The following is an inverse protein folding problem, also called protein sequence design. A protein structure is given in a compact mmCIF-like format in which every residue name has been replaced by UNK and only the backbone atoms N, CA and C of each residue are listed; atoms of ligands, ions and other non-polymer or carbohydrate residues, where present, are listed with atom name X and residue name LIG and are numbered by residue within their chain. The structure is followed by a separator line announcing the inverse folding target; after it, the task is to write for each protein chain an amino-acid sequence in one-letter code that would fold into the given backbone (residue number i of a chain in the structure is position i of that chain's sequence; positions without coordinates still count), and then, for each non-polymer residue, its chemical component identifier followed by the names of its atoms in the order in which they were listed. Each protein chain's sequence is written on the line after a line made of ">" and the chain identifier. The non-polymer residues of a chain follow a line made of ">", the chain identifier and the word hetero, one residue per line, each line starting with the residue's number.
data_IF_277259259504
#
_entry.id   IF_277259259504
#
_cell.length_a   1.000
_cell.length_b   1.000
_cell.length_c   1.000
_cell.angle_alpha   90.00
_cell.angle_beta   90.00
_cell.angle_gamma   90.00
#
_symmetry.space_group_name_H-M   'P 1'
#
loop_
_entity.id
_entity.type
_entity.pdbx_description
1 polymer ?
#
# COMPACT_ATOMS: atom_id res chain seq x y z
N UNK A 1 34.01 0.84 15.32
CA UNK A 1 33.28 0.09 14.91
C UNK A 1 32.56 -1.36 15.48
N UNK A 2 31.21 -1.30 15.87
CA UNK A 2 30.79 -2.33 16.51
C UNK A 2 30.35 -3.09 15.97
N UNK A 3 29.77 -4.52 15.77
CA UNK A 3 29.28 -5.53 14.93
C UNK A 3 27.97 -5.44 15.72
N UNK A 4 27.60 -4.34 16.29
CA UNK A 4 25.79 -4.88 16.69
C UNK A 4 25.10 -4.04 15.87
N UNK A 5 25.44 -3.06 14.97
CA UNK A 5 24.92 -1.95 13.84
C UNK A 5 24.26 -3.22 12.49
N UNK A 6 25.19 -4.82 12.48
CA UNK A 6 25.09 -5.51 11.42
C UNK A 6 23.59 -5.87 11.70
N UNK A 7 23.84 -6.79 12.41
CA UNK A 7 22.23 -7.26 13.10
C UNK A 7 21.19 -6.53 13.18
N UNK A 8 20.97 -5.61 13.66
CA UNK A 8 19.86 -4.59 13.25
C UNK A 8 19.41 -4.49 11.48
N UNK A 9 20.19 -4.58 10.97
CA UNK A 9 19.97 -4.14 9.34
C UNK A 9 19.36 -5.34 9.09
N UNK A 10 19.54 -6.69 9.76
CA UNK A 10 19.28 -7.64 9.07
C UNK A 10 17.57 -8.02 9.79
N UNK A 11 16.93 -7.58 10.60
CA UNK A 11 15.40 -7.70 10.79
C UNK A 11 14.42 -6.26 10.43
N UNK A 12 14.99 -5.48 9.89
CA UNK A 12 14.40 -4.66 9.01
C UNK A 12 13.39 -5.46 7.84
N UNK A 13 12.44 -5.23 7.55
CA UNK A 13 11.76 -6.28 6.43
C UNK A 13 12.13 -5.41 5.56
N UNK A 14 13.55 -6.41 4.71
CA UNK A 14 14.23 -5.58 3.10
C UNK A 14 13.02 -5.32 2.40
N UNK A 15 12.84 -3.87 2.62
CA UNK A 15 11.78 -3.94 1.24
C UNK A 15 12.27 -3.88 -0.13
N UNK A 16 10.98 -5.01 -0.61
CA UNK A 16 11.11 -5.12 -1.98
C UNK A 16 11.44 -4.43 -2.98
N UNK A 17 12.69 -4.40 -3.45
CA UNK A 17 13.48 -3.10 -4.22
C UNK A 17 12.40 -2.97 -5.33
N UNK A 18 12.19 -1.41 -5.66
CA UNK A 18 11.29 -1.40 -7.23
C UNK A 18 11.83 -2.08 -8.56
N UNK A 19 13.56 -2.05 -8.37
CA UNK A 19 13.52 -3.36 -9.37
C UNK A 19 13.08 -4.64 -9.61
N UNK A 20 13.08 -5.24 -8.27
CA UNK A 20 12.70 -6.22 -8.26
C UNK A 20 11.25 -6.91 -8.30
N UNK A 21 10.28 -5.98 -7.93
CA UNK A 21 8.89 -5.60 -8.30
C UNK A 21 8.63 -5.20 -10.08
N UNK A 22 9.30 -4.10 -10.57
CA UNK A 22 9.64 -4.32 -11.81
C UNK A 22 9.98 -5.31 -12.48
N UNK A 23 10.58 -6.68 -12.53
CA UNK A 23 11.29 -7.96 -12.74
C UNK A 23 9.93 -8.89 -12.47
N UNK A 24 9.12 -8.60 -11.84
CA UNK A 24 8.33 -9.84 -11.09
C UNK A 24 6.97 -9.38 -12.34
N UNK A 25 6.03 -10.64 -12.33
CA UNK A 25 4.82 -10.76 -13.00
C UNK A 25 3.65 -9.79 -12.76
N UNK A 26 4.17 -9.11 -11.81
CA UNK A 26 2.85 -8.42 -10.78
C UNK A 26 2.30 -7.15 -11.44
N UNK A 27 1.06 -7.03 -11.56
CA UNK A 27 0.48 -6.12 -11.80
C UNK A 27 -0.40 -5.32 -10.52
N UNK A 28 -1.17 -3.85 -10.92
CA UNK A 28 -1.68 -3.10 -10.10
C UNK A 28 -3.15 -3.02 -10.50
N UNK A 29 -3.93 -3.20 -9.38
CA UNK A 29 -5.26 -2.67 -10.02
C UNK A 29 -5.79 -1.71 -9.00
N UNK A 30 -6.18 -0.50 -9.65
CA UNK A 30 -6.61 0.75 -8.96
C UNK A 30 -8.36 0.77 -9.23
N UNK A 31 -9.29 0.69 -8.13
CA UNK A 31 -10.55 0.66 -8.05
C UNK A 31 -11.20 1.92 -7.60
N UNK A 32 -12.09 2.20 -8.60
CA UNK A 32 -12.70 4.14 -7.71
C UNK A 32 -13.93 3.46 -7.46
N UNK A 33 -14.17 3.65 -5.75
CA UNK A 33 -15.86 3.88 -5.29
C UNK A 33 -16.22 4.86 -5.37
N UNK A 34 -15.82 6.13 -5.49
CA UNK A 34 -16.20 7.60 -5.33
C UNK A 34 -15.04 8.53 -5.59
N UNK A 35 -15.27 9.96 -5.61
CA UNK A 35 -14.64 10.75 -5.59
C UNK A 35 -13.81 10.77 -4.49
N UNK A 36 -11.84 10.60 -5.40
CA UNK A 36 -11.42 10.82 -3.82
C UNK A 36 -10.96 9.43 -2.92
N UNK A 37 -11.90 8.41 -3.75
CA UNK A 37 -11.76 6.94 -3.11
C UNK A 37 -11.01 5.64 -3.72
N UNK A 38 -9.91 5.47 -3.25
CA UNK A 38 -9.24 4.29 -4.17
C UNK A 38 -8.82 3.05 -3.31
N UNK A 39 -9.04 2.02 -3.88
CA UNK A 39 -8.57 0.51 -3.89
C UNK A 39 -7.22 0.04 -4.51
N UNK A 40 -6.05 0.14 -3.60
CA UNK A 40 -4.93 -0.33 -4.56
C UNK A 40 -5.10 -1.74 -4.69
N UNK A 41 -4.75 -2.53 -4.95
CA UNK A 41 -4.40 -4.10 -5.22
C UNK A 41 -3.20 -4.35 -5.85
N UNK A 42 -2.33 -4.65 -5.37
CA UNK A 42 -1.19 -5.20 -5.85
C UNK A 42 -1.34 -6.52 -6.24
N UNK A 43 -1.30 -7.46 -7.56
CA UNK A 43 -1.55 -8.77 -7.36
C UNK A 43 -0.80 -9.53 -8.60
N UNK A 44 -0.46 -10.81 -8.60
CA UNK A 44 0.01 -11.85 -9.61
C UNK A 44 -1.28 -12.24 -10.71
N UNK A 45 -1.30 -11.96 -11.98
CA UNK A 45 -1.90 -12.58 -12.99
C UNK A 45 -2.22 -13.68 -13.44
N UNK A 46 -1.08 -14.24 -13.05
CA UNK A 46 -0.37 -15.95 -13.53
C UNK A 46 -1.09 -16.42 -11.84
N UNK A 47 -1.69 -15.75 -11.59
CA UNK A 47 -1.78 -16.75 -10.37
C UNK A 47 -4.05 -16.96 -10.49
N UNK A 48 -4.37 -15.73 -11.03
CA UNK A 48 -5.47 -15.45 -11.12
C UNK A 48 -5.80 -16.05 -12.81
N UNK A 49 -5.21 -15.85 -13.39
CA UNK A 49 -5.37 -17.06 -14.63
C UNK A 49 -5.39 -18.41 -14.78
N UNK A 50 -4.48 -19.46 -14.18
CA UNK A 50 -4.73 -20.48 -13.41
C UNK A 50 -5.94 -21.06 -12.42
N UNK A 51 -6.45 -19.75 -11.88
CA UNK A 51 -7.72 -20.34 -11.08
C UNK A 51 -8.94 -20.43 -12.38
N UNK A 52 -8.69 -20.11 -13.44
CA UNK A 52 -9.95 -19.57 -14.50
C UNK A 52 -9.88 -20.75 -15.10
N UNK A 53 -8.47 -21.23 -15.47
CA UNK A 53 -8.18 -22.38 -16.51
C UNK A 53 -8.78 -23.67 -15.63
N UNK A 54 -7.97 -23.85 -14.19
CA UNK A 54 -8.11 -25.13 -13.70
C UNK A 54 -8.53 -25.34 -12.38
N UNK A 55 -9.71 -23.97 -12.31
CA UNK A 55 -10.01 -23.92 -10.87
C UNK A 55 -8.96 -24.56 -9.16
N UNK A 56 -7.91 -24.21 -9.46
CA UNK A 56 -6.94 -23.60 -8.40
C UNK A 56 -7.25 -22.50 -7.36
N UNK A 57 -6.66 -22.81 -6.55
CA UNK A 57 -6.74 -22.07 -5.28
C UNK A 57 -6.28 -20.34 -5.61
N UNK A 58 -7.04 -19.17 -5.25
CA UNK A 58 -6.37 -18.01 -5.15
C UNK A 58 -5.24 -17.73 -4.29
N UNK A 59 -4.66 -18.74 -3.39
CA UNK A 59 -3.50 -18.44 -2.64
C UNK A 59 -2.25 -17.84 -2.91
N UNK A 60 -1.86 -16.87 -2.60
CA UNK A 60 -0.91 -15.41 -3.03
C UNK A 60 -0.92 -14.94 -4.42
N UNK A 61 -2.50 -15.20 -4.36
CA UNK A 61 -3.33 -14.12 -5.93
C UNK A 61 -2.74 -12.49 -5.13
N UNK A 62 -3.68 -11.87 -4.33
CA UNK A 62 -3.08 -10.46 -3.48
C UNK A 62 -1.65 -10.85 -2.76
N UNK A 63 -0.40 -10.45 -3.55
CA UNK A 63 0.63 -9.24 -2.45
C UNK A 63 0.43 -7.96 -1.69
N UNK A 64 -0.46 -7.47 -1.98
CA UNK A 64 -0.44 -5.70 -1.45
C UNK A 64 -2.07 -5.25 -1.65
N UNK A 65 -2.34 -4.69 -0.91
CA UNK A 65 -3.72 -4.03 -1.11
C UNK A 65 -3.46 -2.98 0.24
N UNK A 66 -4.38 -1.61 -0.47
CA UNK A 66 -4.12 -0.41 0.71
C UNK A 66 -5.41 0.51 -0.37
N UNK A 67 -6.16 0.96 0.81
CA UNK A 67 -7.37 1.63 0.68
C UNK A 67 -7.38 3.02 1.27
N UNK A 68 -7.50 3.80 0.34
CA UNK A 68 -6.76 5.35 0.55
C UNK A 68 -8.44 6.16 0.49
N UNK A 69 -8.55 7.12 1.48
CA UNK A 69 -9.54 8.04 0.59
C UNK A 69 -9.17 9.57 1.04
N UNK A 70 -9.78 10.66 0.15
CA UNK A 70 -9.40 11.86 0.46
C UNK A 70 -9.25 12.47 1.82
N UNK A 71 -8.76 13.20 2.77
CA UNK A 71 -9.08 13.62 3.87
C UNK A 71 -10.25 14.80 3.84
N UNK A 72 -11.05 14.77 4.75
CA UNK A 72 -12.40 16.02 5.02
C UNK A 72 -11.54 17.02 5.72
N UNK A 73 -10.36 17.06 6.16
CA UNK A 73 -9.84 17.87 6.63
C UNK A 73 -9.35 18.91 5.63
N UNK A 74 -8.26 17.94 4.73
CA UNK A 74 -7.34 18.98 3.69
C UNK A 74 -7.47 17.51 2.29
N UNK A 75 -8.12 18.30 1.06
CA UNK A 75 -8.25 17.86 -0.03
C UNK A 75 -6.93 17.53 -0.81
N UNK A 76 -5.69 18.24 -0.16
CA UNK A 76 -4.52 17.42 -0.89
C UNK A 76 -3.53 16.71 0.17
N UNK A 77 -4.74 15.67 1.20
CA UNK A 77 -3.89 14.40 1.70
C UNK A 77 -5.10 13.42 1.32
N UNK A 78 -4.39 12.12 1.35
CA UNK A 78 -5.01 11.34 1.14
C UNK A 78 -5.10 10.22 2.71
N UNK A 79 -5.55 9.73 3.12
CA UNK A 79 -5.69 9.39 4.48
C UNK A 79 -5.63 7.21 4.08
N UNK A 80 -4.63 6.94 4.28
CA UNK A 80 -5.37 5.69 4.42
C UNK A 80 -6.03 4.68 5.33
N UNK A 81 -7.36 4.03 5.14
CA UNK A 81 -7.99 3.78 5.74
C UNK A 81 -7.79 1.58 6.00
N UNK A 82 -7.10 0.95 5.04
CA UNK A 82 -6.64 -0.09 4.96
C UNK A 82 -5.62 -0.53 4.59
N UNK A 83 -4.47 -1.52 5.14
CA UNK A 83 -3.21 -1.59 4.23
C UNK A 83 -3.16 -2.98 4.62
N UNK A 84 -2.64 -4.27 3.65
CA UNK A 84 -2.20 -4.98 4.04
C UNK A 84 -1.05 -5.02 3.16
N UNK A 85 0.15 -6.06 3.56
CA UNK A 85 0.74 -6.32 3.11
C UNK A 85 1.91 -7.28 2.57
N UNK A 86 2.10 -8.81 2.01
CA UNK A 86 3.12 -9.62 1.93
C UNK A 86 4.55 -9.13 2.79
N UNK A 87 5.29 -9.70 3.43
CA UNK A 87 6.45 -9.57 3.94
C UNK A 87 7.50 -8.58 2.78
N UNK A 88 7.76 -7.42 3.59
CA UNK A 88 8.89 -6.90 2.43
C UNK A 88 8.17 -5.86 1.54
N UNK A 89 6.86 -5.51 0.94
CA UNK A 89 5.72 -5.03 0.19
C UNK A 89 5.47 -4.01 1.29
N UNK A 90 5.15 -3.88 2.36
CA UNK A 90 4.59 -2.33 3.23
C UNK A 90 5.11 -1.55 2.54
N UNK A 91 6.80 -1.16 2.54
CA UNK A 91 7.01 0.05 2.23
C UNK A 91 6.92 0.24 0.84
N UNK A 92 7.30 -0.42 -0.01
CA UNK A 92 6.53 -0.71 -1.36
C UNK A 92 5.26 0.04 -2.34
N UNK A 93 4.26 -1.00 -1.08
CA UNK A 93 3.01 -0.37 -1.15
C UNK A 93 2.49 1.06 -1.11
N UNK A 94 2.87 1.93 -0.27
CA UNK A 94 2.90 3.01 0.27
C UNK A 94 3.63 4.01 -1.13
N UNK A 95 4.78 3.97 -1.07
CA UNK A 95 5.29 4.51 -2.64
C UNK A 95 4.78 4.28 -3.42
N UNK A 96 4.44 2.82 -4.19
CA UNK A 96 3.36 2.86 -4.98
C UNK A 96 2.19 3.88 -5.26
N UNK A 97 1.58 4.20 -4.08
CA UNK A 97 -0.09 4.79 -3.55
C UNK A 97 0.63 6.60 -3.81
N UNK A 98 1.88 6.97 -3.08
CA UNK A 98 2.09 7.89 -3.15
C UNK A 98 2.82 8.62 -4.39
N UNK A 99 2.92 7.72 -5.50
CA UNK A 99 3.46 8.00 -6.50
C UNK A 99 2.65 8.09 -7.25
N UNK A 100 1.42 7.40 -7.18
CA UNK A 100 -0.04 7.98 -8.27
C UNK A 100 -0.59 8.89 -7.61
N UNK A 101 -0.87 9.14 -6.28
CA UNK A 101 -1.61 10.15 -5.86
C UNK A 101 -0.72 11.77 -5.88
N UNK A 102 0.28 11.85 -6.46
CA UNK A 102 1.23 12.84 -6.65
C UNK A 102 0.40 14.29 -7.29
N UNK A 103 0.55 15.42 -6.89
CA UNK A 103 1.03 15.81 -5.97
C UNK A 103 0.70 15.58 -5.03
N UNK A 104 0.02 15.09 -4.47
CA UNK A 104 -0.93 14.92 -3.18
C UNK A 104 -0.63 14.36 -1.83
N UNK A 105 -0.40 14.60 -0.93
CA UNK A 105 0.30 13.49 0.46
C UNK A 105 -0.52 13.01 0.65
N UNK A 106 -0.07 11.57 1.38
CA UNK A 106 -0.41 10.46 2.42
C UNK A 106 0.17 10.34 3.53
N UNK A 107 -1.26 9.93 4.32
CA UNK A 107 -1.34 10.41 6.06
C UNK A 107 -1.66 8.63 6.56
N UNK A 108 -1.20 8.47 7.94
CA UNK A 108 -2.05 7.08 8.49
C UNK A 108 -3.50 7.32 8.75
N UNK A 109 -3.71 6.62 8.90
CA UNK A 109 -5.22 6.72 9.96
C UNK A 109 -5.24 7.38 10.86
N UNK A 110 -5.36 8.58 11.43
CA UNK A 110 -5.72 9.37 13.03
C UNK A 110 -6.12 8.72 14.39
N UNK A 111 -7.13 7.19 13.95
CA UNK A 111 -7.42 7.04 14.93
C UNK A 111 -7.43 5.91 14.94
N UNK A 112 -6.68 5.18 14.48
CA UNK A 112 -6.42 3.80 14.88
C UNK A 112 -5.05 3.21 13.68
N UNK A 113 -3.93 2.97 14.12
CA UNK A 113 -2.91 2.00 13.57
C UNK A 113 -2.50 0.93 13.76
N UNK A 114 -2.51 0.05 12.89
CA UNK A 114 -1.98 -1.16 13.54
C UNK A 114 -0.14 -1.16 14.13
N UNK A 115 0.09 -1.88 14.93
CA UNK A 115 1.45 -1.81 14.94
C UNK A 115 2.26 -2.25 14.04
N UNK A 116 1.80 -3.09 12.91
CA UNK A 116 2.50 -3.45 11.75
C UNK A 116 2.69 -2.42 10.28
N UNK A 117 1.85 -1.28 10.32
CA UNK A 117 1.60 -0.14 9.92
C UNK A 117 2.74 1.12 10.51
N UNK A 118 2.66 0.90 11.91
CA UNK A 118 3.12 2.18 13.04
C UNK A 118 4.79 1.74 12.52
N UNK A 119 5.05 0.72 12.17
CA UNK A 119 6.84 0.01 11.79
C UNK A 119 7.13 0.19 10.32
N UNK A 120 5.74 0.68 9.43
CA UNK A 120 6.34 0.70 8.15
C UNK A 120 6.36 2.83 7.95
N UNK A 121 5.17 3.51 8.85
CA UNK A 121 5.36 4.67 9.05
C UNK A 121 7.18 4.97 9.92
N UNK A 122 7.26 4.36 10.45
CA UNK A 122 8.51 4.95 11.57
C UNK A 122 9.81 4.60 10.34
N UNK A 123 9.75 3.50 9.54
CA UNK A 123 10.66 3.14 8.54
C UNK A 123 10.80 3.70 7.70
N UNK A 124 10.08 4.94 7.44
CA UNK A 124 9.76 5.84 6.26
C UNK A 124 10.52 6.84 6.72
N UNK A 125 9.90 7.39 8.14
CA UNK A 125 10.48 8.64 8.63
C UNK A 125 12.10 8.45 9.49
N UNK A 126 12.58 7.20 10.04
CA UNK A 126 13.85 7.10 10.41
C UNK A 126 14.76 7.13 9.15
N UNK A 127 14.72 6.23 7.98
CA UNK A 127 15.19 5.79 7.46
C UNK A 127 15.14 6.28 5.98
N UNK A 128 14.44 7.01 5.29
CA UNK A 128 13.78 7.52 4.06
C UNK A 128 13.45 8.75 3.87
N UNK A 129 13.49 9.87 4.99
CA UNK A 129 12.39 11.10 5.05
C UNK A 129 13.22 11.99 3.87
N UNK A 130 14.69 11.93 3.61
CA UNK A 130 15.09 12.39 2.21
C UNK A 130 14.43 12.17 1.27
N UNK A 131 13.76 11.37 1.33
CA UNK A 131 13.02 10.74 -0.18
C UNK A 131 11.98 11.47 -0.44
N UNK A 132 11.17 12.07 1.02
CA UNK A 132 9.83 12.56 0.92
C UNK A 132 9.52 14.26 1.38
N UNK A 133 8.95 14.90 0.66
CA UNK A 133 8.54 16.21 1.06
C UNK A 133 7.56 15.46 2.47
N UNK A 134 7.42 16.28 3.73
CA UNK A 134 6.27 16.00 4.29
C UNK A 134 5.60 17.45 4.66
N UNK A 135 4.32 17.10 5.49
CA UNK A 135 3.52 18.07 5.53
C UNK A 135 3.52 17.94 7.16
N UNK A 136 3.51 19.00 8.04
CA UNK A 136 3.14 18.64 9.86
C UNK A 136 1.37 18.90 9.35
N UNK A 137 0.87 17.86 9.69
CA UNK A 137 -0.85 17.74 9.53
C UNK A 137 -1.04 18.57 11.52
N UNK A 138 -2.32 19.54 11.14
CA UNK A 138 -2.84 20.00 12.26
C UNK A 138 -4.05 19.35 13.23
N UNK A 139 -3.18 19.45 14.26
CA UNK A 139 -4.46 19.08 15.40
C UNK A 139 -5.69 18.79 14.71
N UNK A 140 -6.05 17.39 15.29
CA UNK A 140 -8.01 16.97 14.83
C UNK A 140 -8.80 18.18 15.45
N UNK A 141 -10.00 18.18 14.92
CA UNK A 141 -10.89 19.38 16.26
C UNK A 141 -11.11 19.17 17.53
N UNK A 142 -10.73 17.78 17.97
CA UNK A 142 -11.47 16.94 19.07
C UNK A 142 -9.65 17.61 20.14
N UNK A 143 -8.50 18.12 19.39
CA UNK A 143 -7.60 18.33 20.64
C UNK A 143 -6.54 17.46 20.69
N UNK A 144 -7.31 16.17 20.15
CA UNK A 144 -6.15 15.04 19.96
C UNK A 144 -4.94 15.23 18.88
N UNK A 145 -3.79 14.64 19.61
CA UNK A 145 -2.62 14.25 18.64
C UNK A 145 -2.96 12.66 18.95
N UNK A 146 -2.75 11.93 17.54
CA UNK A 146 -2.99 11.01 17.66
C UNK A 146 -2.02 10.02 19.02
N UNK A 147 -1.38 10.63 19.30
CA UNK A 147 -0.72 10.10 20.67
C UNK A 147 0.14 11.64 21.21
N UNK A 148 0.00 12.52 22.33
CA UNK A 148 0.88 13.61 22.31
C UNK A 148 1.47 12.84 23.66
N UNK A 149 1.50 11.64 24.30
CA UNK A 149 1.61 11.71 25.58
C UNK A 149 3.33 10.58 25.32
N UNK A 150 3.20 10.70 24.49
CA UNK A 150 5.11 10.00 23.48
C UNK A 150 5.34 9.99 23.00
N UNK A 151 6.53 10.61 22.73
CA UNK A 151 7.45 11.16 21.86
C UNK A 151 7.76 10.30 20.80
N UNK A 152 7.43 9.41 20.67
CA UNK A 152 7.52 7.96 19.98
C UNK A 152 6.67 7.74 18.99
N UNK A 153 5.85 8.92 18.58
CA UNK A 153 5.11 8.65 17.41
C UNK A 153 4.88 10.36 16.79
N UNK A 154 5.58 11.11 16.62
CA UNK A 154 6.07 12.24 15.86
C UNK A 154 5.38 11.74 14.48
N UNK A 155 6.17 10.82 13.93
CA UNK A 155 6.14 10.41 12.79
C UNK A 155 4.48 9.73 11.61
N UNK A 156 3.81 9.62 12.50
CA UNK A 156 2.05 9.45 12.33
C UNK A 156 1.23 10.56 11.95
N UNK A 157 2.05 11.84 12.85
CA UNK A 157 1.27 13.49 12.67
C UNK A 157 1.90 14.20 11.41
N UNK A 158 2.41 13.22 10.36
CA UNK A 158 3.29 13.76 9.48
C UNK A 158 2.79 13.18 7.98
N UNK A 159 1.70 14.21 6.94
CA UNK A 159 1.43 13.68 5.79
C UNK A 159 2.97 13.91 5.02
N UNK A 160 3.00 12.47 3.83
CA UNK A 160 4.43 12.19 3.35
C UNK A 160 3.58 12.25 1.69
N UNK A 161 5.00 12.87 0.73
CA UNK A 161 4.54 12.76 -0.37
C UNK A 161 6.23 12.33 -1.00
N UNK A 162 6.49 11.42 -2.32
CA UNK A 162 7.36 11.34 -2.96
C UNK A 162 8.09 12.65 -3.30
N UNK A 163 8.99 13.16 -3.43
CA UNK A 163 9.76 13.88 -4.22
C UNK A 163 10.02 13.58 -5.49
N UNK A 164 10.07 12.30 -5.71
CA UNK A 164 10.42 11.91 -7.21
C UNK A 164 9.47 10.95 -7.45
N UNK A 165 8.33 11.27 -8.39
CA UNK A 165 7.25 10.57 -9.01
C UNK A 165 7.98 8.73 -9.57
N UNK A 166 7.69 7.91 -8.71
CA UNK A 166 8.11 6.70 -9.56
C UNK A 166 7.74 6.02 -10.75
N UNK A 167 8.21 5.86 -11.69
CA UNK A 167 7.83 5.19 -13.04
C UNK A 167 6.78 4.00 -12.36
N UNK A 168 7.45 3.52 -11.56
CA UNK A 168 6.56 1.95 -11.48
C UNK A 168 5.46 1.51 -11.33
N UNK A 169 4.53 2.29 -10.72
CA UNK A 169 3.21 2.80 -10.78
C UNK A 169 2.53 2.84 -11.86
N UNK A 170 3.30 3.03 -13.11
CA UNK A 170 3.15 3.26 -14.85
C UNK A 170 2.97 2.09 -15.38
N UNK A 171 4.14 1.04 -15.10
CA UNK A 171 4.41 0.03 -15.59
C UNK A 171 3.43 -1.00 -15.18
N UNK A 172 3.11 -1.06 -13.71
CA UNK A 172 2.33 -1.87 -12.47
C UNK A 172 0.35 -2.13 -13.60
N UNK A 173 0.15 -0.58 -13.97
CA UNK A 173 -1.34 -0.64 -14.71
C UNK A 173 -1.13 -0.82 -15.67
N UNK A 174 0.17 -0.61 -16.14
CA UNK A 174 0.19 -1.28 -17.92
C UNK A 174 -0.64 -2.48 -17.88
N UNK A 175 0.65 -3.05 -17.11
CA UNK A 175 0.60 -4.23 -16.95
C UNK A 175 -1.13 -5.17 -16.70
N UNK A 176 -1.62 -4.71 -15.82
CA UNK A 176 -3.43 -4.56 -15.52
C UNK A 176 -4.09 -4.24 -16.53
N UNK A 177 -4.19 -3.47 -17.17
CA UNK A 177 -4.76 -3.14 -18.65
C UNK A 177 -4.57 -4.24 -19.42
N UNK A 178 -3.41 -4.62 -20.01
CA UNK A 178 -2.92 -5.73 -20.70
C UNK A 178 -3.13 -6.69 -20.73
N UNK A 179 -3.69 -7.43 -19.43
CA UNK A 179 -3.87 -8.42 -18.92
C UNK A 179 -4.88 -8.88 -19.02
N UNK A 180 -5.64 -7.93 -18.37
CA UNK A 180 -7.93 -7.26 -18.88
C UNK A 180 -7.86 -6.69 -20.18
N UNK A 181 -6.87 -6.52 -20.53
CA UNK A 181 -7.26 -6.24 -22.29
C UNK A 181 -7.49 -7.32 -23.29
N UNK A 182 -6.78 -8.21 -22.70
CA UNK A 182 -6.47 -9.35 -23.89
C UNK A 182 -7.64 -10.30 -23.26
N UNK A 183 -8.33 -10.19 -22.39
CA UNK A 183 -9.49 -11.26 -22.02
C UNK A 183 -10.86 -10.89 -23.28
N UNK A 184 -11.12 -11.66 -23.86
CA UNK A 184 -12.25 -10.80 -24.84
C UNK A 184 -13.80 -10.77 -24.29
N UNK A 185 -13.87 -11.59 -23.22
CA UNK A 185 -15.15 -12.22 -22.98
C UNK A 185 -15.54 -11.18 -21.98
N UNK A 186 -16.46 -10.51 -21.68
CA UNK A 186 -17.09 -9.55 -20.64
C UNK A 186 -17.15 -10.08 -19.62
N UNK A 187 -18.21 -11.04 -19.65
CA UNK A 187 -18.56 -11.91 -18.20
C UNK A 187 -17.61 -12.66 -17.87
N UNK A 188 -16.63 -13.31 -18.58
CA UNK A 188 -15.66 -13.60 -17.61
C UNK A 188 -14.63 -12.67 -17.38
N UNK A 189 -13.98 -11.47 -17.78
CA UNK A 189 -13.41 -10.59 -17.24
C UNK A 189 -13.96 -10.03 -16.15
N UNK A 190 -15.16 -9.61 -16.00
CA UNK A 190 -16.37 -9.27 -14.67
C UNK A 190 -15.77 -10.10 -13.48
N UNK A 191 -16.11 -11.66 -13.92
CA UNK A 191 -16.03 -12.92 -12.95
C UNK A 191 -14.43 -12.70 -12.54
N UNK A 192 -13.38 -12.49 -12.88
CA UNK A 192 -12.04 -12.25 -12.35
C UNK A 192 -11.86 -11.19 -11.79
N UNK A 193 -12.27 -9.95 -12.06
CA UNK A 193 -12.29 -8.75 -11.05
C UNK A 193 -13.00 -8.88 -9.62
N UNK A 194 -14.15 -9.65 -9.93
CA UNK A 194 -15.13 -10.57 -8.39
C UNK A 194 -14.30 -11.05 -7.58
N UNK A 195 -13.28 -11.91 -8.32
CA UNK A 195 -12.36 -12.90 -7.53
C UNK A 195 -11.25 -12.11 -6.99
N UNK A 196 -10.33 -11.29 -8.01
CA UNK A 196 -9.53 -10.08 -7.25
C UNK A 196 -9.95 -9.45 -6.09
N UNK A 197 -11.20 -8.99 -6.37
CA UNK A 197 -11.63 -7.96 -5.00
C UNK A 197 -11.83 -8.94 -3.84
N UNK A 198 -12.42 -10.00 -4.15
CA UNK A 198 -12.65 -10.82 -2.84
C UNK A 198 -11.39 -11.27 -2.24
N UNK A 199 -10.83 -11.63 -2.91
CA UNK A 199 -9.18 -12.29 -2.74
C UNK A 199 -8.57 -11.72 -2.00
N UNK A 200 -8.43 -9.83 -2.15
CA UNK A 200 -7.54 -9.10 -1.80
C UNK A 200 -8.45 -8.49 -0.64
N UNK A 201 -9.66 -8.35 -0.30
CA UNK A 201 -10.37 -7.73 1.17
C UNK A 201 -9.74 -8.90 2.10
N UNK A 202 -10.09 -10.44 1.39
CA UNK A 202 -9.67 -11.92 2.33
C UNK A 202 -8.24 -11.59 2.98
N UNK A 203 -7.93 -11.47 2.44
CA UNK A 203 -6.43 -11.05 2.59
C UNK A 203 -5.98 -10.33 3.22
N UNK A 204 -6.87 -9.13 3.32
CA UNK A 204 -6.48 -8.01 4.55
C UNK A 204 -6.96 -8.29 6.28
N UNK A 205 -8.47 -8.90 5.95
CA UNK A 205 -9.01 -9.46 7.04
C UNK A 205 -8.08 -10.86 7.69
N UNK A 206 -7.15 -11.60 6.74
CA UNK A 206 -6.41 -12.54 7.44
C UNK A 206 -4.96 -12.11 7.89
N UNK A 207 -4.97 -11.08 7.36
CA UNK A 207 -3.65 -10.37 8.36
C UNK A 207 -4.40 -9.39 9.49
N UNK A 208 -5.43 -9.16 9.54
CA UNK A 208 -5.76 -8.61 10.69
C UNK A 208 -5.84 -9.47 11.80
N UNK A 209 -6.49 -10.87 11.61
CA UNK A 209 -6.97 -11.46 12.67
C UNK A 209 -5.14 -12.38 12.86
N UNK A 210 -4.06 -11.76 12.53
CA UNK A 210 -2.74 -12.14 13.37
C UNK A 210 -2.30 -11.58 13.63
N UNK A 211 -2.56 -10.41 13.82
CA UNK A 211 -2.19 -9.13 14.85
C UNK A 211 -2.60 -8.99 16.44
N UNK A 212 -3.48 -9.76 16.76
CA UNK A 212 -4.40 -9.81 17.83
C UNK A 212 -3.43 -10.82 19.09
#
# INVERSE_FOLDING_TARGET
>A
MTANNLFEFLFYEAAVHFSEIGKSEMALKVLKAGPGHFTFILYRPSVLTRYFQDWESTKGLTVGMMNVVISDENPKVFEVKNSAAEKGFGPAMYDIVMSYISPKFLMADRKDVSGAAQKVWKFMFDHRLAEYDTLLLPMAWDGTRLKTDVEDFEFLNLAYRLKKKLLIHTTLLMRDRQFFGNQMDKNRREEMLTILEEDAWSFFRDRMNVVE
#
